data_IF_807392389648
#
_entry.id   IF_807392389648
#
_cell.length_a   1.000
_cell.length_b   1.000
_cell.length_c   1.000
_cell.angle_alpha   90.00
_cell.angle_beta   90.00
_cell.angle_gamma   90.00
#
_symmetry.space_group_name_H-M   'P 1'
#
loop_
_entity.id
_entity.type
_entity.pdbx_description
1 polymer ?
#
# COMPACT_ATOMS: atom_id res chain seq x y z
N UNK A 1 -56.74 -19.36 -58.20
CA UNK A 1 -58.14 -19.00 -57.58
C UNK A 1 -58.56 -19.74 -56.70
N UNK A 2 -58.05 -18.83 -54.92
CA UNK A 2 -59.08 -17.63 -54.36
C UNK A 2 -58.37 -17.17 -53.69
N UNK A 3 -58.60 -15.69 -53.54
CA UNK A 3 -58.21 -14.90 -51.88
C UNK A 3 -59.13 -14.97 -51.20
N UNK A 4 -58.48 -14.41 -50.14
CA UNK A 4 -59.13 -14.50 -48.75
C UNK A 4 -57.62 -14.54 -47.24
N UNK A 5 -57.85 -13.65 -46.82
CA UNK A 5 -58.97 -12.33 -46.44
C UNK A 5 -58.08 -11.76 -45.24
N UNK A 6 -57.64 -10.60 -44.96
CA UNK A 6 -57.23 -9.76 -43.69
C UNK A 6 -58.47 -9.50 -43.00
N UNK A 7 -58.29 -9.76 -41.15
CA UNK A 7 -58.41 -8.87 -40.34
C UNK A 7 -57.45 -9.51 -38.96
N UNK A 8 -57.01 -8.29 -38.08
CA UNK A 8 -57.40 -6.95 -38.30
C UNK A 8 -56.95 -6.50 -36.62
N UNK A 9 -55.90 -5.81 -37.01
CA UNK A 9 -55.28 -4.59 -35.64
C UNK A 9 -55.25 -4.34 -34.45
N UNK A 10 -54.04 -3.71 -34.11
CA UNK A 10 -54.27 -2.46 -32.75
C UNK A 10 -53.64 -3.07 -31.50
N UNK A 11 -52.98 -2.45 -31.03
CA UNK A 11 -52.38 -2.19 -29.50
C UNK A 11 -52.24 -3.37 -28.50
N UNK A 12 -50.80 -3.00 -27.64
CA UNK A 12 -50.06 -2.52 -27.27
C UNK A 12 -48.91 -2.56 -26.68
N UNK A 13 -47.70 -2.01 -26.56
CA UNK A 13 -46.59 -2.06 -25.89
C UNK A 13 -46.76 -1.57 -24.25
N UNK A 14 -46.67 -2.36 -23.34
CA UNK A 14 -46.36 -1.67 -21.74
C UNK A 14 -45.24 -2.81 -21.56
N UNK A 15 -43.63 -2.44 -21.50
CA UNK A 15 -42.65 -3.24 -20.50
C UNK A 15 -42.72 -2.28 -18.95
N UNK A 16 -43.51 -2.92 -17.99
CA UNK A 16 -42.89 -2.36 -16.65
C UNK A 16 -41.29 -2.42 -16.41
N UNK A 17 -40.76 -1.75 -16.54
CA UNK A 17 -39.33 -1.74 -15.86
C UNK A 17 -39.57 -1.44 -14.38
N UNK A 18 -39.39 -2.54 -13.52
CA UNK A 18 -39.02 -2.66 -11.79
C UNK A 18 -38.31 -2.24 -11.73
N UNK A 19 -38.11 -0.49 -11.29
CA UNK A 19 -36.73 0.17 -10.80
C UNK A 19 -36.91 0.26 -8.90
N UNK A 20 -36.29 -0.80 -8.39
CA UNK A 20 -35.74 -0.78 -7.66
C UNK A 20 -34.72 0.55 -6.98
N UNK A 21 -35.47 1.72 -6.29
CA UNK A 21 -34.80 2.64 -5.72
C UNK A 21 -34.42 2.22 -4.36
N UNK A 22 -33.29 2.35 -3.89
CA UNK A 22 -32.94 1.83 -2.75
C UNK A 22 -33.09 3.53 -2.32
N UNK A 23 -33.54 3.82 -1.09
CA UNK A 23 -33.65 4.85 -0.42
C UNK A 23 -32.15 5.05 0.41
N UNK A 24 -31.40 6.32 0.52
CA UNK A 24 -30.57 6.81 0.88
C UNK A 24 -30.83 7.63 2.45
N UNK A 25 -30.26 6.36 3.44
CA UNK A 25 -30.62 7.00 5.00
C UNK A 25 -29.32 7.83 4.80
N UNK A 26 -30.02 9.11 4.83
CA UNK A 26 -29.39 10.25 5.35
C UNK A 26 -29.02 10.12 6.75
N UNK A 27 -28.14 9.71 7.63
CA UNK A 27 -28.03 10.06 9.06
C UNK A 27 -27.56 11.61 9.50
N UNK A 28 -28.30 11.95 10.10
CA UNK A 28 -27.58 13.12 10.80
C UNK A 28 -26.50 12.89 11.36
N UNK A 29 -25.60 14.20 10.80
CA UNK A 29 -24.28 14.46 11.29
C UNK A 29 -24.73 15.29 12.64
N UNK A 30 -23.90 14.94 13.57
CA UNK A 30 -23.33 15.06 14.91
C UNK A 30 -22.84 15.93 14.81
N UNK A 31 -23.16 17.18 15.34
CA UNK A 31 -22.30 18.47 15.52
C UNK A 31 -20.98 18.62 16.46
N UNK A 32 -19.77 18.54 16.24
CA UNK A 32 -18.97 18.30 17.41
C UNK A 32 -17.70 17.50 16.85
N UNK A 33 -17.85 16.57 16.18
CA UNK A 33 -16.78 15.68 15.52
C UNK A 33 -15.48 16.76 15.17
N UNK A 34 -14.20 16.61 15.93
CA UNK A 34 -13.25 17.42 15.02
C UNK A 34 -13.16 16.97 13.59
N UNK A 35 -13.09 17.61 12.32
CA UNK A 35 -12.61 17.38 11.49
C UNK A 35 -12.18 15.95 10.85
N UNK A 36 -11.62 15.64 10.21
CA UNK A 36 -11.26 14.25 10.23
C UNK A 36 -9.56 14.36 9.68
N UNK A 37 -8.78 14.01 10.56
CA UNK A 37 -7.46 15.04 10.78
C UNK A 37 -6.54 14.78 9.10
N UNK A 38 -6.19 15.40 8.65
CA UNK A 38 -5.49 15.74 7.36
C UNK A 38 -5.12 14.43 6.85
N UNK A 39 -5.52 14.71 5.18
CA UNK A 39 -5.42 13.75 4.29
C UNK A 39 -3.94 13.14 4.72
N UNK A 40 -3.58 11.88 4.85
CA UNK A 40 -2.59 11.22 5.01
C UNK A 40 -1.53 11.11 3.68
N UNK A 41 -0.47 11.88 3.88
CA UNK A 41 0.26 11.83 2.22
C UNK A 41 0.62 10.73 2.60
N UNK A 42 0.61 9.87 0.83
CA UNK A 42 0.52 9.28 0.30
C UNK A 42 2.37 8.85 0.72
N UNK A 43 2.99 7.43 1.01
CA UNK A 43 4.19 7.34 1.53
C UNK A 43 4.63 7.18 0.13
N UNK A 44 6.20 7.89 0.45
CA UNK A 44 6.90 7.76 -0.84
C UNK A 44 8.24 6.72 -0.36
N UNK A 45 8.92 6.18 -1.28
CA UNK A 45 10.39 5.51 -1.53
C UNK A 45 11.29 6.00 -0.31
N UNK A 46 11.75 7.58 -1.55
CA UNK A 46 12.86 8.10 -0.68
C UNK A 46 12.91 8.93 1.22
N UNK A 47 11.54 8.87 1.32
CA UNK A 47 10.78 9.40 2.47
C UNK A 47 10.86 8.68 3.27
N UNK A 48 10.07 7.65 3.46
CA UNK A 48 9.25 6.27 4.40
C UNK A 48 9.49 5.14 3.96
N UNK A 49 9.92 4.79 3.37
CA UNK A 49 10.64 3.22 2.87
C UNK A 49 11.57 3.15 2.78
N UNK A 50 12.31 3.94 2.43
CA UNK A 50 14.23 3.57 2.56
C UNK A 50 14.64 3.50 3.90
N UNK A 51 14.22 4.60 4.95
CA UNK A 51 14.83 4.69 5.80
C UNK A 51 14.34 3.66 6.71
N UNK A 52 13.16 2.49 6.47
CA UNK A 52 12.29 1.69 6.93
C UNK A 52 13.63 0.52 6.49
N UNK A 53 13.51 0.15 5.27
CA UNK A 53 14.61 -1.21 4.32
C UNK A 53 15.95 -0.82 5.24
N UNK A 54 16.61 0.19 5.20
CA UNK A 54 17.46 0.27 5.65
C UNK A 54 18.09 0.40 7.20
N UNK A 55 17.17 0.31 8.35
CA UNK A 55 17.07 -0.18 9.41
C UNK A 55 16.48 -1.65 9.20
N UNK A 56 16.03 -2.31 9.00
CA UNK A 56 14.64 -3.52 9.20
C UNK A 56 15.48 -4.73 7.94
N UNK A 57 16.04 -4.18 7.01
CA UNK A 57 15.80 -5.23 5.78
C UNK A 57 17.23 -5.54 5.31
N UNK A 58 17.83 -3.79 5.19
CA UNK A 58 19.19 -4.13 4.49
C UNK A 58 20.52 -4.49 4.81
N UNK A 59 20.34 -5.18 6.11
CA UNK A 59 21.57 -5.92 6.76
C UNK A 59 21.58 -7.52 6.09
N UNK A 60 20.48 -7.81 5.48
CA UNK A 60 20.33 -8.99 4.66
C UNK A 60 19.96 -8.83 3.14
N UNK A 61 19.02 -8.28 3.35
CA UNK A 61 18.57 -7.71 1.81
C UNK A 61 19.16 -6.43 1.20
N UNK A 62 20.70 -6.28 1.05
CA UNK A 62 21.46 -5.49 0.32
C UNK A 62 21.97 -6.25 -0.83
N UNK A 63 22.59 -5.75 -2.15
CA UNK A 63 23.47 -6.13 -3.01
C UNK A 63 24.62 -6.97 -2.07
N UNK A 64 25.11 -8.33 -2.74
CA UNK A 64 25.85 -9.24 -2.29
C UNK A 64 25.53 -9.44 -0.69
N UNK A 65 24.33 -9.42 0.03
CA UNK A 65 23.98 -10.07 0.95
C UNK A 65 23.91 -11.16 1.35
N UNK A 66 23.13 -11.88 2.07
CA UNK A 66 22.71 -13.21 2.49
C UNK A 66 21.56 -13.43 2.12
N UNK A 67 20.54 -12.35 1.96
CA UNK A 67 19.15 -12.76 1.63
C UNK A 67 19.41 -12.93 -0.14
N UNK A 68 18.19 -13.94 -0.79
CA UNK A 68 18.88 -13.98 -2.16
C UNK A 68 18.07 -12.87 -3.20
N UNK A 69 17.54 -11.88 -2.84
CA UNK A 69 17.29 -10.61 -3.40
C UNK A 69 18.22 -9.29 -2.60
N UNK A 70 18.09 -8.14 -3.36
CA UNK A 70 18.30 -6.61 -2.61
C UNK A 70 17.10 -6.10 -2.56
N UNK A 71 16.73 -5.15 -1.47
CA UNK A 71 15.80 -4.08 -1.45
C UNK A 71 16.52 -2.77 -1.42
N UNK A 72 17.96 -2.18 -1.13
CA UNK A 72 18.74 -1.28 -1.07
C UNK A 72 18.61 -0.14 -1.45
N UNK A 73 18.29 -0.26 -2.57
CA UNK A 73 17.43 0.55 -3.59
C UNK A 73 16.05 0.76 -4.46
N UNK A 74 15.35 1.45 -4.63
CA UNK A 74 14.03 1.95 -4.86
C UNK A 74 13.95 0.95 -6.46
N UNK A 75 14.93 1.15 -7.65
CA UNK A 75 15.19 -0.28 -8.57
C UNK A 75 14.75 -1.68 -7.74
N UNK A 76 15.40 -1.89 -6.87
CA UNK A 76 15.31 -3.04 -6.27
C UNK A 76 14.04 -3.70 -5.53
N UNK A 77 13.47 -2.67 -4.94
CA UNK A 77 12.27 -2.51 -3.76
C UNK A 77 10.97 -2.46 -4.94
N UNK A 78 10.56 -1.59 -5.68
CA UNK A 78 9.69 -1.24 -6.36
C UNK A 78 8.85 -2.49 -6.85
N UNK A 79 9.28 -3.42 -7.60
CA UNK A 79 8.95 -4.36 -8.46
C UNK A 79 8.43 -5.03 -7.43
N UNK A 80 9.01 -5.32 -5.94
CA UNK A 80 8.41 -6.75 -4.92
C UNK A 80 7.93 -5.73 -4.04
N UNK A 81 7.02 -4.88 -4.07
CA UNK A 81 6.79 -4.27 -2.96
C UNK A 81 5.17 -4.70 -2.47
N UNK A 82 4.49 -5.43 -3.60
CA UNK A 82 3.33 -6.39 -3.02
C UNK A 82 3.86 -7.81 -2.24
N UNK A 83 5.21 -8.00 -2.89
CA UNK A 83 5.46 -8.95 -1.89
C UNK A 83 5.86 -8.91 -0.50
N UNK A 84 6.64 -7.52 -0.58
CA UNK A 84 7.48 -6.53 0.40
C UNK A 84 6.29 -6.40 1.67
N UNK A 85 4.76 -5.84 1.26
CA UNK A 85 3.58 -6.24 2.12
C UNK A 85 3.39 -7.27 2.32
N UNK A 86 2.95 -8.18 1.70
CA UNK A 86 2.62 -9.52 1.79
C UNK A 86 3.06 -10.35 3.34
N UNK A 87 4.88 -10.42 2.65
CA UNK A 87 5.33 -11.59 3.88
C UNK A 87 5.88 -10.71 5.28
N UNK A 88 5.45 -9.12 5.38
CA UNK A 88 5.84 -8.52 6.65
C UNK A 88 4.54 -8.07 7.40
N UNK A 89 2.92 -8.02 6.86
CA UNK A 89 1.68 -8.58 7.32
C UNK A 89 1.86 -9.82 7.87
N UNK A 90 1.99 -10.68 6.96
CA UNK A 90 1.96 -12.08 7.75
C UNK A 90 2.78 -12.43 8.98
N UNK A 91 4.16 -11.10 8.76
CA UNK A 91 4.79 -11.63 9.64
C UNK A 91 5.96 -12.75 9.56
N UNK A 92 6.03 -13.17 8.44
CA UNK A 92 7.10 -13.86 7.54
C UNK A 92 8.03 -13.23 7.67
N UNK A 93 8.61 -12.14 7.68
CA UNK A 93 9.54 -11.28 7.44
C UNK A 93 9.49 -9.97 8.44
N UNK A 94 10.27 -9.24 8.66
CA UNK A 94 11.84 -10.12 9.41
C UNK A 94 11.37 -11.32 9.79
N UNK A 95 12.73 -12.21 9.34
CA UNK A 95 12.50 -13.77 10.16
C UNK A 95 12.53 -13.83 11.37
N UNK A 96 11.65 -14.09 12.58
CA UNK A 96 11.68 -13.71 13.54
C UNK A 96 11.14 -15.21 14.79
N UNK A 97 12.75 -15.78 14.79
CA UNK A 97 12.72 -16.55 15.65
C UNK A 97 12.07 -16.52 17.46
N UNK A 98 12.75 -15.35 17.84
CA UNK A 98 12.14 -15.11 19.33
C UNK A 98 10.63 -14.72 19.20
N UNK A 99 10.20 -14.78 20.59
CA UNK A 99 8.52 -14.61 20.85
C UNK A 99 7.92 -13.10 21.31
N UNK A 100 7.34 -12.99 21.62
CA UNK A 100 6.73 -11.77 22.73
C UNK A 100 7.75 -12.06 24.39
N UNK A 101 7.85 -13.18 24.65
CA UNK A 101 8.33 -13.72 25.68
C UNK A 101 9.88 -13.60 25.82
N UNK A 102 10.63 -13.66 24.75
CA UNK A 102 11.68 -12.53 24.43
C UNK A 102 12.35 -11.94 25.34
N UNK A 103 13.82 -11.51 26.03
CA UNK A 103 14.10 -10.36 26.49
C UNK A 103 14.11 -9.42 25.19
N UNK A 104 14.26 -8.04 25.16
CA UNK A 104 14.36 -7.36 24.27
C UNK A 104 15.54 -7.62 23.52
N UNK A 105 15.82 -7.61 22.20
CA UNK A 105 17.29 -8.06 21.52
C UNK A 105 17.91 -6.39 21.25
N UNK A 106 18.66 -6.29 20.99
CA UNK A 106 19.43 -5.54 20.66
C UNK A 106 20.23 -4.96 19.63
N UNK A 107 19.78 -5.53 18.48
CA UNK A 107 19.46 -5.78 16.83
C UNK A 107 17.84 -6.27 16.65
N UNK A 108 16.72 -5.76 17.17
CA UNK A 108 15.46 -6.10 17.00
C UNK A 108 15.58 -5.68 15.70
N UNK A 109 14.80 -6.34 14.40
CA UNK A 109 14.28 -6.59 13.58
C UNK A 109 12.33 -6.36 13.40
N UNK A 110 12.09 -6.64 14.16
CA UNK A 110 10.69 -6.84 14.69
C UNK A 110 10.04 -5.01 13.72
N UNK A 111 9.04 -5.31 13.09
CA UNK A 111 8.35 -4.10 12.30
C UNK A 111 7.04 -4.31 13.53
N UNK A 112 6.61 -2.33 13.24
CA UNK A 112 5.44 -2.33 14.44
C UNK A 112 4.65 -2.53 13.77
N UNK A 113 3.10 -2.65 13.75
CA UNK A 113 1.78 -2.71 13.21
C UNK A 113 2.13 -1.27 11.88
N UNK A 114 2.31 -0.06 13.08
CA UNK A 114 2.34 0.87 12.12
C UNK A 114 3.53 0.83 10.56
N UNK A 115 4.26 0.41 11.35
CA UNK A 115 5.79 0.13 9.86
C UNK A 115 5.12 -0.79 8.80
N UNK A 116 4.45 -1.82 9.42
CA UNK A 116 3.97 -2.93 8.19
C UNK A 116 2.29 -2.05 7.73
N UNK A 117 1.99 -1.13 8.14
CA UNK A 117 0.63 -0.19 7.44
C UNK A 117 1.50 0.19 6.18
N UNK A 118 2.72 0.87 6.76
CA UNK A 118 3.17 2.28 6.11
C UNK A 118 3.70 1.48 4.79
N UNK A 119 4.57 0.00 4.79
CA UNK A 119 5.06 -1.00 3.52
C UNK A 119 3.59 -1.11 2.75
N UNK A 120 2.32 -1.65 3.32
CA UNK A 120 1.14 -2.17 3.23
C UNK A 120 0.69 -0.37 2.14
N UNK A 121 1.03 0.74 2.20
CA UNK A 121 -0.01 1.16 1.67
C UNK A 121 0.79 2.00 0.76
N UNK A 122 2.21 2.20 0.42
CA UNK A 122 3.40 2.23 0.19
C UNK A 122 2.88 1.13 -1.04
N UNK A 123 3.00 0.20 -1.13
CA UNK A 123 2.78 -0.95 -2.44
C UNK A 123 1.27 -0.55 -3.19
N UNK A 124 -0.24 -0.46 -2.09
CA UNK A 124 -1.19 -0.27 -2.50
C UNK A 124 -1.18 0.90 -3.51
N UNK A 125 -0.28 1.84 -2.70
CA UNK A 125 -0.72 3.18 -3.85
C UNK A 125 0.57 3.20 -5.33
N UNK A 126 0.55 1.96 -5.12
CA UNK A 126 2.03 2.00 -6.46
C UNK A 126 3.28 1.82 -6.53
N UNK A 127 3.89 2.01 -4.99
CA UNK A 127 5.24 2.03 -4.56
C UNK A 127 6.38 3.50 -5.35
N UNK A 128 5.32 4.33 -5.24
CA UNK A 128 5.54 5.69 -5.64
C UNK A 128 7.01 6.08 -4.84
N UNK A 129 8.32 6.29 -6.08
CA UNK A 129 9.34 6.42 -5.84
C UNK A 129 10.26 8.25 -5.00
N UNK A 130 9.12 9.13 -4.83
CA UNK A 130 9.31 10.62 -4.55
C UNK A 130 11.02 11.28 -4.82
N UNK A 131 11.21 12.05 -3.97
CA UNK A 131 12.36 12.75 -4.39
C UNK A 131 13.39 12.27 -3.23
N UNK A 132 14.66 11.79 -3.82
CA UNK A 132 16.07 11.31 -3.26
C UNK A 132 16.30 12.68 -2.41
N UNK A 133 16.83 12.39 -1.00
CA UNK A 133 17.42 13.25 -0.16
C UNK A 133 18.80 13.98 -0.89
N UNK A 134 19.39 14.87 -0.58
CA UNK A 134 19.58 15.87 -1.25
C UNK A 134 21.32 15.44 -0.47
N UNK A 135 21.70 14.59 -0.98
CA UNK A 135 23.48 14.44 -0.71
C UNK A 135 23.98 15.91 -0.62
N UNK A 136 24.44 16.43 0.37
CA UNK A 136 25.38 17.11 0.97
C UNK A 136 26.69 16.46 1.00
N UNK A 137 27.68 16.40 0.09
CA UNK A 137 28.95 15.31 0.26
C UNK A 137 29.35 15.97 1.90
N UNK A 138 29.43 15.33 2.30
CA UNK A 138 30.82 15.76 4.02
C UNK A 138 31.96 16.21 3.21
N UNK A 139 32.16 17.13 4.22
CA UNK A 139 32.81 18.23 3.88
C UNK A 139 34.23 17.25 4.17
N UNK A 140 35.29 17.43 3.20
CA UNK A 140 36.38 16.83 3.03
C UNK A 140 37.09 17.00 4.70
N UNK A 141 37.30 15.75 4.97
CA UNK A 141 37.86 15.72 6.29
C UNK A 141 39.08 16.24 6.11
N UNK A 142 40.06 16.77 6.76
CA UNK A 142 41.79 17.14 6.10
C UNK A 142 42.54 15.97 6.14
N UNK A 143 42.93 15.97 5.33
CA UNK A 143 44.18 14.78 4.85
C UNK A 143 45.03 15.03 6.14
N UNK A 144 45.51 14.05 7.10
CA UNK A 144 46.38 14.05 7.84
C UNK A 144 47.97 14.08 7.02
N UNK A 145 48.89 14.61 7.68
CA UNK A 145 50.27 15.43 7.45
C UNK A 145 51.20 13.85 7.20
#
# INVERSE_FOLDING_TARGET
>A
MIRLGSAGVLTGALAVMLTLAAAQGETPAVPGAPPPGGASKVPTYWNDIQPLIAARCASCHRAGGIAPFALDSYAAAAPVAGLIAQVTQARIMPPWPPGPRTPRLKYDRSLTDAQIALLADWAATGAPQGTPPVTVPPAARPEKP
#
